data_IF_446685575247
#
_entry.id   IF_446685575247
#
_cell.length_a   1.000
_cell.length_b   1.000
_cell.length_c   1.000
_cell.angle_alpha   90.00
_cell.angle_beta   90.00
_cell.angle_gamma   90.00
#
_symmetry.space_group_name_H-M   'P 1'
#
loop_
_entity.id
_entity.type
_entity.pdbx_description
1 polymer ?
#
# COMPACT_ATOMS: atom_id res chain seq x y z
N UNK A 1 -19.61 12.02 0.25
CA UNK A 1 -18.35 11.60 1.55
C UNK A 1 -17.61 11.80 2.22
N UNK A 2 -17.08 12.55 3.30
CA UNK A 2 -16.05 13.51 3.30
C UNK A 2 -14.91 12.22 3.57
N UNK A 3 -13.97 12.13 2.79
CA UNK A 3 -12.57 11.94 2.54
C UNK A 3 -11.87 12.23 3.40
N UNK A 4 -11.60 11.84 4.72
CA UNK A 4 -10.98 11.84 6.20
C UNK A 4 -9.49 11.51 5.82
N UNK A 5 -8.71 11.77 5.43
CA UNK A 5 -7.26 11.47 5.23
C UNK A 5 -6.64 11.01 6.66
N UNK A 6 -6.80 9.92 6.60
CA UNK A 6 -6.76 9.16 8.11
C UNK A 6 -5.44 9.77 8.57
N UNK A 7 -4.48 10.72 9.07
CA UNK A 7 -3.81 11.21 9.28
C UNK A 7 -2.52 10.19 9.47
N UNK A 8 -1.34 9.90 8.85
CA UNK A 8 -0.76 8.46 9.16
C UNK A 8 -0.03 9.11 10.07
N UNK A 9 0.38 7.99 11.61
CA UNK A 9 1.17 8.43 12.41
C UNK A 9 2.64 9.03 12.05
N UNK A 10 2.89 10.01 12.68
CA UNK A 10 4.23 10.41 12.74
C UNK A 10 5.50 8.55 12.68
N UNK A 11 6.59 8.61 11.73
CA UNK A 11 7.62 7.71 11.94
C UNK A 11 8.39 7.73 13.04
N UNK A 12 8.57 8.99 13.61
CA UNK A 12 8.97 9.12 14.92
C UNK A 12 8.10 8.59 15.81
N UNK A 13 6.78 8.85 15.74
CA UNK A 13 5.64 8.42 16.74
C UNK A 13 5.85 6.52 17.20
N UNK A 14 5.92 6.29 15.89
CA UNK A 14 5.44 5.02 15.34
C UNK A 14 7.19 4.20 16.29
N UNK A 15 8.16 4.31 15.77
CA UNK A 15 9.44 3.97 16.37
C UNK A 15 9.03 4.32 17.61
N UNK A 16 9.48 5.28 18.57
CA UNK A 16 8.83 5.44 19.65
C UNK A 16 8.24 4.25 20.24
N UNK A 17 6.68 4.25 19.84
CA UNK A 17 5.73 3.13 20.20
C UNK A 17 6.09 1.42 20.26
N UNK A 18 7.26 1.48 19.14
CA UNK A 18 7.79 0.17 18.90
C UNK A 18 8.67 -0.39 20.28
N UNK A 19 9.37 0.67 20.82
CA UNK A 19 10.78 0.63 21.61
C UNK A 19 9.77 0.91 23.03
N UNK A 20 8.49 1.75 23.48
CA UNK A 20 8.34 1.91 24.79
C UNK A 20 7.10 1.12 25.14
N UNK A 21 6.22 0.69 23.72
CA UNK A 21 5.23 -0.42 24.18
C UNK A 21 4.55 -1.07 22.48
N UNK A 22 5.87 -1.82 22.60
CA UNK A 22 5.75 -2.87 21.57
C UNK A 22 4.44 -3.34 20.52
N UNK A 23 3.63 -3.88 21.11
CA UNK A 23 2.24 -4.38 20.94
C UNK A 23 1.94 -3.28 19.90
N UNK A 24 1.34 -2.17 20.41
CA UNK A 24 0.95 -1.09 19.63
C UNK A 24 1.73 -0.65 18.73
N UNK A 25 3.66 -0.55 19.35
CA UNK A 25 4.28 -0.52 18.34
C UNK A 25 4.25 -0.95 17.08
N UNK A 26 4.31 -2.32 16.70
CA UNK A 26 4.11 -3.35 15.61
C UNK A 26 2.58 -3.14 14.91
N UNK A 27 1.27 -3.19 15.79
CA UNK A 27 0.08 -2.78 15.03
C UNK A 27 0.13 -1.10 14.38
N UNK A 28 0.60 0.10 14.93
CA UNK A 28 0.70 0.66 14.18
C UNK A 28 1.92 1.28 12.70
N UNK A 29 3.07 -0.14 12.76
CA UNK A 29 3.78 -0.03 11.78
C UNK A 29 3.18 -1.05 10.93
N UNK A 30 2.40 -2.04 11.09
CA UNK A 30 1.69 -2.79 10.21
C UNK A 30 0.30 -2.24 9.72
N UNK A 31 0.13 -1.08 10.17
CA UNK A 31 -1.14 -0.16 9.47
C UNK A 31 -0.26 0.42 8.55
N UNK A 32 0.37 1.36 9.70
CA UNK A 32 1.48 2.19 8.05
C UNK A 32 1.85 1.77 7.13
N UNK A 33 2.27 0.30 7.40
CA UNK A 33 2.99 -0.28 6.00
C UNK A 33 2.18 -0.74 4.78
N UNK A 34 0.73 -1.27 5.43
CA UNK A 34 -0.11 -2.03 4.71
C UNK A 34 -1.20 -1.09 4.21
N UNK A 35 -1.20 0.72 4.55
CA UNK A 35 -1.56 1.38 3.95
C UNK A 35 -1.10 2.53 2.61
N UNK A 36 0.32 2.20 2.49
CA UNK A 36 0.91 2.50 1.46
C UNK A 36 0.94 1.64 0.62
N UNK A 37 -0.33 2.00 -0.60
CA UNK A 37 -0.84 1.24 -2.06
C UNK A 37 0.22 1.11 -2.89
N UNK A 38 0.90 2.10 -3.10
CA UNK A 38 2.23 1.99 -3.97
C UNK A 38 3.40 1.25 -3.89
N UNK A 39 3.13 1.21 -2.40
CA UNK A 39 4.35 0.75 -1.78
C UNK A 39 4.80 -1.00 -0.78
N UNK A 40 2.89 -1.66 -0.85
CA UNK A 40 2.32 -2.62 0.09
C UNK A 40 4.04 -3.65 -0.65
N UNK A 41 3.95 -4.27 -1.74
CA UNK A 41 4.70 -5.04 -2.04
C UNK A 41 6.56 -4.49 -2.38
N UNK A 42 6.65 -3.14 -1.92
CA UNK A 42 7.89 -3.54 -1.26
C UNK A 42 8.32 -2.99 0.16
N UNK A 43 7.05 -2.56 0.67
CA UNK A 43 6.99 -3.01 2.04
C UNK A 43 6.85 -4.35 2.88
N UNK A 44 6.56 -5.55 2.04
CA UNK A 44 6.37 -7.03 2.43
C UNK A 44 7.82 -7.57 2.41
N UNK A 45 8.60 -7.15 1.26
CA UNK A 45 9.89 -7.33 0.83
C UNK A 45 10.44 -6.48 2.33
N UNK A 46 10.76 -5.24 2.94
CA UNK A 46 11.30 -4.82 3.97
C UNK A 46 10.95 -5.71 5.35
N UNK A 47 9.16 -5.90 5.45
CA UNK A 47 8.64 -6.30 6.97
C UNK A 47 9.58 -8.36 6.89
N UNK A 48 9.79 -9.10 5.68
CA UNK A 48 10.20 -9.93 5.63
C UNK A 48 12.05 -10.06 6.05
N UNK A 49 12.68 -9.07 5.53
CA UNK A 49 14.04 -9.21 5.60
C UNK A 49 14.08 -8.75 7.81
N UNK A 50 13.33 -7.76 8.07
CA UNK A 50 13.25 -7.01 9.39
C UNK A 50 12.97 -9.13 10.04
N UNK A 51 11.79 -9.67 9.89
CA UNK A 51 11.16 -10.47 10.34
C UNK A 51 12.84 -11.89 10.14
N UNK A 52 13.22 -12.16 9.33
CA UNK A 52 14.31 -12.94 9.09
C UNK A 52 16.01 -12.38 10.41
N UNK A 53 16.03 -11.13 10.37
CA UNK A 53 17.01 -10.71 10.98
C UNK A 53 16.44 -11.10 12.39
N UNK A 54 15.16 -11.08 13.02
CA UNK A 54 15.06 -11.04 14.28
C UNK A 54 14.87 -12.89 14.40
N UNK A 55 14.67 -13.76 13.57
CA UNK A 55 14.92 -15.03 13.26
C UNK A 55 16.05 -14.90 13.90
N UNK A 56 17.14 -14.71 13.09
CA UNK A 56 19.16 -14.95 13.05
C UNK A 56 19.52 -14.43 14.51
N UNK A 57 18.64 -13.36 14.93
CA UNK A 57 18.98 -12.93 16.82
C UNK A 57 19.10 -13.99 17.22
N UNK A 58 17.50 -14.46 17.46
CA UNK A 58 16.91 -15.18 18.19
C UNK A 58 18.11 -16.55 18.15
N UNK A 59 18.59 -17.19 17.18
CA UNK A 59 18.99 -18.00 17.20
C UNK A 59 20.06 -17.76 17.67
N UNK A 60 21.35 -16.78 17.48
CA UNK A 60 22.77 -16.21 17.92
C UNK A 60 22.22 -16.42 19.61
N UNK A 61 21.33 -15.84 20.21
CA UNK A 61 21.30 -15.69 21.47
C UNK A 61 20.69 -17.10 22.41
N UNK A 62 20.67 -17.98 21.23
CA UNK A 62 20.07 -18.92 21.85
C UNK A 62 21.47 -20.46 21.70
N UNK A 63 22.04 -20.19 20.84
CA UNK A 63 23.72 -21.00 20.75
C UNK A 63 24.38 -19.93 21.97
N UNK A 64 24.48 -18.96 22.29
CA UNK A 64 25.14 -17.84 22.93
C UNK A 64 24.95 -19.11 25.09
N UNK A 65 23.40 -19.11 24.94
CA UNK A 65 22.73 -19.71 26.44
C UNK A 65 23.01 -21.38 26.54
N UNK A 66 23.43 -22.08 24.66
CA UNK A 66 23.35 -23.15 25.17
C UNK A 66 24.95 -23.52 25.22
N UNK A 67 26.01 -22.73 24.90
CA UNK A 67 27.63 -23.09 24.91
C UNK A 67 27.82 -22.25 26.64
N UNK A 68 27.00 -21.63 27.23
CA UNK A 68 27.07 -21.49 28.77
C UNK A 68 28.14 -20.17 28.90
N UNK A 69 28.57 -19.65 28.06
CA UNK A 69 28.63 -18.17 27.97
C UNK A 69 27.88 -17.12 28.42
N UNK A 70 25.93 -17.18 28.44
CA UNK A 70 25.68 -16.43 29.02
C UNK A 70 25.40 -16.92 30.93
N UNK A 71 25.70 -16.54 31.89
CA UNK A 71 25.76 -16.79 33.44
C UNK A 71 25.10 -15.48 33.85
N UNK A 72 24.23 -15.80 35.09
CA UNK A 72 23.77 -14.75 36.11
C UNK A 72 25.29 -14.42 36.74
N UNK A 73 24.74 -13.79 37.63
CA UNK A 73 26.22 -13.12 38.72
C UNK A 73 25.95 -14.23 39.99
N UNK A 74 24.98 -15.49 39.52
CA UNK A 74 25.52 -16.27 40.98
C UNK A 74 26.07 -17.28 39.72
N UNK A 75 26.49 -17.32 38.48
CA UNK A 75 27.23 -18.65 37.92
C UNK A 75 25.86 -19.57 36.98
N UNK A 76 24.59 -19.37 37.21
CA UNK A 76 23.87 -19.65 36.57
C UNK A 76 23.56 -19.50 34.97
N UNK A 77 23.05 -20.89 34.27
CA UNK A 77 22.46 -20.30 33.26
C UNK A 77 20.96 -19.57 33.15
N UNK A 78 20.93 -18.08 32.47
CA UNK A 78 19.66 -17.39 32.64
C UNK A 78 18.73 -17.73 32.01
N UNK A 79 17.95 -19.08 32.23
CA UNK A 79 16.99 -19.68 31.30
C UNK A 79 15.67 -18.72 30.90
N UNK A 80 15.29 -17.57 32.22
CA UNK A 80 14.13 -16.93 31.79
C UNK A 80 14.45 -16.33 31.29
N UNK A 81 15.85 -15.60 30.62
CA UNK A 81 15.89 -14.23 30.05
C UNK A 81 16.10 -15.29 28.29
N UNK A 82 16.25 -16.47 28.50
CA UNK A 82 16.56 -17.46 27.19
C UNK A 82 14.89 -17.57 26.55
N UNK A 83 14.05 -17.85 27.27
CA UNK A 83 12.62 -17.96 27.20
C UNK A 83 11.99 -16.78 26.60
N UNK A 84 11.75 -15.62 27.04
CA UNK A 84 11.62 -14.51 26.79
C UNK A 84 12.07 -14.29 25.70
N UNK A 85 13.72 -14.02 25.66
CA UNK A 85 14.20 -13.65 23.72
C UNK A 85 13.69 -14.71 22.59
N UNK A 86 13.31 -16.02 23.13
CA UNK A 86 12.56 -17.01 22.02
C UNK A 86 10.85 -16.28 21.50
N UNK A 87 10.44 -16.31 22.51
CA UNK A 87 9.30 -15.51 22.49
C UNK A 87 9.19 -13.98 21.53
N UNK A 88 10.07 -13.33 21.89
CA UNK A 88 10.25 -11.97 21.30
C UNK A 88 10.67 -12.08 19.99
N UNK A 89 11.84 -12.54 19.61
CA UNK A 89 12.74 -12.73 18.32
C UNK A 89 12.57 -13.77 18.16
N UNK A 90 12.17 -15.14 18.48
CA UNK A 90 11.64 -15.82 17.46
C UNK A 90 9.87 -15.71 17.02
N UNK A 91 9.19 -15.97 18.07
CA UNK A 91 7.82 -15.85 17.55
C UNK A 91 7.22 -14.98 16.53
N UNK A 92 8.20 -12.99 17.26
CA UNK A 92 8.02 -12.09 16.63
C UNK A 92 8.27 -12.59 15.20
N UNK A 93 9.64 -12.59 14.76
CA UNK A 93 10.05 -12.84 13.74
C UNK A 93 9.05 -13.79 12.35
N UNK A 94 8.82 -14.41 13.21
CA UNK A 94 8.03 -15.64 12.58
C UNK A 94 6.27 -15.40 12.22
N UNK A 95 5.87 -14.27 12.90
CA UNK A 95 4.76 -13.30 12.52
C UNK A 95 4.98 -12.64 11.88
N UNK A 96 6.39 -11.73 11.51
CA UNK A 96 6.24 -10.85 10.78
C UNK A 96 6.73 -11.57 9.48
N UNK A 97 7.28 -12.96 9.24
CA UNK A 97 7.64 -13.64 8.07
C UNK A 97 6.27 -13.87 7.24
N UNK A 98 5.28 -14.55 7.79
CA UNK A 98 4.29 -14.92 7.79
C UNK A 98 3.21 -13.61 7.34
N UNK A 99 3.12 -12.30 7.80
CA UNK A 99 2.69 -11.20 7.56
C UNK A 99 2.66 -10.94 6.54
N UNK A 100 4.04 -10.39 6.08
CA UNK A 100 4.89 -10.05 5.07
C UNK A 100 4.36 -11.42 3.58
N UNK A 101 3.94 -12.56 3.55
CA UNK A 101 3.89 -13.35 2.68
C UNK A 101 1.94 -13.13 2.27
N UNK A 102 1.38 -12.87 3.53
CA UNK A 102 -0.02 -12.46 3.26
C UNK A 102 0.27 -11.15 2.45
N UNK A 103 0.54 -9.85 3.26
CA UNK A 103 0.23 -8.31 1.97
C UNK A 103 1.21 -8.90 1.11
N UNK A 104 2.11 -9.72 0.56
CA UNK A 104 2.84 -9.91 -1.02
C UNK A 104 2.07 -10.22 -1.62
N UNK A 105 0.94 -11.38 -0.84
CA UNK A 105 -0.05 -12.38 -1.88
C UNK A 105 -1.43 -11.01 -2.04
N UNK A 106 -1.85 -10.28 -0.91
CA UNK A 106 -2.48 -9.14 -1.30
C UNK A 106 -2.51 -8.40 -2.46
N UNK A 107 -1.27 -7.88 -2.58
CA UNK A 107 -0.54 -7.02 -2.72
C UNK A 107 -0.60 -7.14 -4.68
N UNK A 108 -0.19 -8.88 -5.15
CA UNK A 108 -0.10 -9.49 -6.22
C UNK A 108 -1.92 -9.52 -6.61
N UNK A 109 -2.74 -10.08 -5.64
CA UNK A 109 -4.02 -9.84 -6.52
C UNK A 109 -4.52 -8.74 -6.72
N UNK A 110 -3.95 -7.52 -5.95
CA UNK A 110 -4.87 -6.08 -6.07
C UNK A 110 -4.45 -5.78 -7.27
N UNK A 111 -2.63 -5.85 -7.85
CA UNK A 111 -2.31 -5.61 -9.04
C UNK A 111 -2.94 -6.33 -10.26
N UNK A 112 -3.17 -7.12 -9.94
CA UNK A 112 -3.93 -7.80 -10.86
C UNK A 112 -5.40 -7.37 -11.61
N UNK A 113 -6.03 -7.09 -10.35
CA UNK A 113 -7.44 -6.44 -10.90
C UNK A 113 -7.35 -5.09 -11.11
N UNK A 114 -6.64 -4.43 -10.96
CA UNK A 114 -5.85 -2.93 -11.34
C UNK A 114 -5.50 -2.93 -13.11
N UNK A 115 -4.69 -4.15 -13.29
CA UNK A 115 -4.41 -4.65 -14.33
C UNK A 115 -5.51 -4.19 -15.45
N UNK A 116 -6.88 -5.35 -15.14
CA UNK A 116 -7.71 -5.93 -15.93
C UNK A 116 -8.48 -4.67 -15.66
N UNK A 117 -9.04 -3.90 -14.55
CA UNK A 117 -9.77 -3.07 -15.06
C UNK A 117 -9.31 -1.78 -15.52
N UNK A 118 -7.47 -1.24 -15.18
CA UNK A 118 -7.53 -0.02 -15.75
C UNK A 118 -6.76 -0.15 -17.21
N UNK A 119 -5.38 -1.16 -17.00
CA UNK A 119 -5.24 -1.18 -17.95
C UNK A 119 -5.41 -2.00 -19.23
N UNK A 120 -6.75 -3.00 -18.90
CA UNK A 120 -7.56 -3.60 -20.32
C UNK A 120 -8.95 -2.89 -20.47
N UNK A 121 -9.37 -2.07 -19.24
CA UNK A 121 -10.27 -1.24 -19.73
C UNK A 121 -11.93 -1.81 -19.47
N UNK A 122 -11.48 -2.92 -18.77
CA UNK A 122 -13.04 -3.88 -18.61
C UNK A 122 -13.17 -3.41 -16.95
N UNK A 123 -14.83 -3.04 -17.49
CA UNK A 123 -16.03 -2.46 -16.35
C UNK A 123 -16.52 -3.71 -16.20
N UNK A 124 -16.76 -4.49 -16.71
CA UNK A 124 -17.73 -5.39 -16.53
C UNK A 124 -17.78 -6.48 -15.60
N UNK A 125 -18.62 -7.12 -14.27
CA UNK A 125 -17.90 -7.75 -13.12
C UNK A 125 -17.83 -9.06 -13.29
N UNK A 126 -18.63 -9.49 -14.55
CA UNK A 126 -18.82 -11.15 -14.62
C UNK A 126 -17.13 -11.50 -15.67
N UNK A 127 -16.79 -10.51 -15.90
CA UNK A 127 -15.33 -10.49 -16.99
C UNK A 127 -14.73 -10.74 -16.16
N UNK A 128 -14.47 -9.96 -15.31
CA UNK A 128 -13.21 -9.44 -14.23
C UNK A 128 -13.56 -10.43 -13.30
N UNK A 129 -14.79 -11.64 -13.20
CA UNK A 129 -14.82 -12.16 -12.35
C UNK A 129 -13.96 -13.53 -12.53
N UNK A 130 -14.34 -13.98 -13.96
CA UNK A 130 -13.87 -14.73 -15.30
C UNK A 130 -12.51 -14.39 -14.99
N UNK A 131 -11.97 -13.35 -15.42
CA UNK A 131 -9.96 -13.09 -15.50
C UNK A 131 -9.78 -13.52 -14.12
N UNK A 132 -10.37 -13.23 -13.24
CA UNK A 132 -9.74 -13.45 -11.65
C UNK A 132 -9.62 -14.59 -11.36
N UNK A 133 -10.68 -15.68 -11.79
CA UNK A 133 -10.38 -16.80 -11.33
C UNK A 133 -11.77 -17.20 -10.31
N UNK A 134 -12.21 -16.14 -9.92
CA UNK A 134 -13.04 -16.68 -8.97
C UNK A 134 -14.84 -15.98 -9.43
N UNK A 135 -15.61 -16.22 -8.08
CA UNK A 135 -17.26 -15.62 -8.14
C UNK A 135 -17.55 -14.36 -8.68
N UNK A 136 -18.64 -14.40 -8.94
CA UNK A 136 -18.93 -12.59 -9.08
C UNK A 136 -19.10 -11.97 -8.19
N UNK A 137 -20.06 -12.60 -6.87
CA UNK A 137 -19.73 -11.85 -5.29
C UNK A 137 -18.46 -11.75 -4.67
N UNK A 138 -17.55 -13.24 -4.74
CA UNK A 138 -16.24 -12.18 -4.30
C UNK A 138 -15.13 -11.29 -5.24
N UNK A 139 -15.43 -10.92 -6.73
CA UNK A 139 -15.19 -9.69 -7.59
C UNK A 139 -16.03 -8.80 -6.64
N UNK A 140 -17.27 -8.80 -6.12
CA UNK A 140 -17.90 -7.92 -6.02
C UNK A 140 -17.30 -7.16 -4.72
N UNK A 141 -16.83 -8.24 -3.49
CA UNK A 141 -16.40 -7.99 -2.39
C UNK A 141 -14.80 -7.10 -2.20
N UNK A 142 -14.30 -7.94 -3.38
CA UNK A 142 -12.73 -7.68 -3.45
C UNK A 142 -12.87 -6.10 -3.81
N UNK A 143 -13.74 -5.99 -5.19
CA UNK A 143 -13.97 -4.72 -5.80
C UNK A 143 -14.03 -3.62 -4.86
N UNK A 144 -15.05 -3.77 -3.70
CA UNK A 144 -15.57 -2.88 -2.67
C UNK A 144 -14.21 -2.86 -1.76
N UNK A 145 -13.86 -3.73 -1.48
CA UNK A 145 -12.34 -3.58 -0.14
C UNK A 145 -11.47 -3.18 -1.23
N UNK A 146 -11.19 -3.14 -2.20
CA UNK A 146 -10.36 -1.93 -3.12
C UNK A 146 -10.70 -1.01 -2.97
N UNK A 147 -12.00 -0.49 -3.13
CA UNK A 147 -12.32 1.01 -3.18
C UNK A 147 -12.36 1.57 -1.44
N UNK A 148 -12.44 0.72 -0.54
CA UNK A 148 -12.15 1.35 0.91
C UNK A 148 -11.23 1.37 1.12
N UNK A 149 -9.77 0.77 0.57
CA UNK A 149 -9.04 0.75 0.56
C UNK A 149 -8.10 1.87 -0.10
N UNK A 150 -8.79 2.66 -1.17
CA UNK A 150 -9.03 3.48 -1.88
C UNK A 150 -7.30 3.17 -3.33
N UNK A 151 -7.33 2.01 -4.05
CA UNK A 151 -7.14 1.87 -4.87
C UNK A 151 -7.40 2.40 -5.90
N UNK A 152 -8.51 2.55 -6.13
CA UNK A 152 -9.43 3.49 -7.09
C UNK A 152 -10.23 4.83 -6.85
N UNK A 153 -10.25 6.06 -7.40
CA UNK A 153 -10.90 7.07 -7.05
C UNK A 153 -12.11 7.17 -7.31
N UNK A 154 -12.81 7.75 -6.35
CA UNK A 154 -14.15 7.69 -7.21
C UNK A 154 -14.92 6.57 -8.04
N UNK A 155 -14.42 5.54 -7.77
CA UNK A 155 -15.16 4.65 -8.19
C UNK A 155 -16.28 3.50 -7.48
N UNK A 156 -17.22 2.93 -7.68
CA UNK A 156 -18.11 2.50 -7.31
C UNK A 156 -18.80 0.89 -8.03
N UNK A 157 -19.45 0.03 -7.76
CA UNK A 157 -19.91 -1.12 -8.07
C UNK A 157 -21.65 -0.72 -8.21
N UNK A 158 -21.65 -0.96 -9.89
CA UNK A 158 -23.26 -0.86 -10.29
C UNK A 158 -23.75 -1.82 -10.45
N UNK A 159 -25.03 -2.77 -9.05
CA UNK A 159 -25.36 -3.86 -9.39
C UNK A 159 -26.41 -4.22 -10.44
N UNK A 160 -27.13 -2.89 -10.96
CA UNK A 160 -28.17 -2.92 -11.59
C UNK A 160 -27.53 -3.28 -13.23
N UNK A 161 -26.58 -2.82 -13.95
CA UNK A 161 -25.35 -2.94 -15.03
C UNK A 161 -24.36 -3.81 -14.82
N UNK A 162 -24.59 -4.68 -13.67
CA UNK A 162 -23.50 -5.77 -13.14
C UNK A 162 -21.96 -4.94 -13.80
N UNK A 163 -21.86 -3.60 -13.80
CA UNK A 163 -20.42 -3.38 -13.41
C UNK A 163 -19.46 -2.15 -13.08
N UNK A 164 -18.53 -2.46 -12.96
CA UNK A 164 -17.27 -1.44 -11.70
C UNK A 164 -17.23 -0.09 -12.49
N UNK A 165 -17.46 1.12 -12.56
CA UNK A 165 -17.34 1.82 -12.74
C UNK A 165 -16.60 2.86 -12.36
N UNK A 166 -15.80 4.04 -12.70
CA UNK A 166 -14.63 4.73 -12.04
C UNK A 166 -14.99 6.13 -12.86
N UNK A 167 -15.17 7.15 -12.01
CA UNK A 167 -16.24 8.20 -11.96
C UNK A 167 -14.67 9.13 -12.48
N UNK A 168 -14.17 9.40 -14.16
CA UNK A 168 -12.58 10.25 -14.26
C UNK A 168 -13.19 11.80 -13.98
N UNK A 169 -12.30 12.51 -13.13
CA UNK A 169 -12.58 13.42 -12.56
C UNK A 169 -12.49 14.23 -14.54
N UNK A 170 -13.47 15.44 -14.86
CA UNK A 170 -13.20 15.88 -15.78
C UNK A 170 -12.76 17.25 -15.57
N UNK A 171 -11.42 17.85 -15.98
CA UNK A 171 -11.07 18.82 -15.76
C UNK A 171 -11.70 19.48 -17.27
N UNK A 172 -12.76 20.60 -16.08
CA UNK A 172 -13.08 21.89 -17.04
C UNK A 172 -12.10 22.59 -17.27
N UNK A 173 -11.99 22.80 -18.60
CA UNK A 173 -10.97 23.90 -18.89
C UNK A 173 -11.46 25.22 -18.40
N UNK A 174 -10.31 25.16 -17.97
CA UNK A 174 -10.65 26.93 -17.16
C UNK A 174 -10.69 27.59 -18.61
N UNK A 175 -12.25 28.10 -18.69
CA UNK A 175 -13.05 29.09 -19.34
C UNK A 175 -12.12 30.98 -18.88
N UNK A 176 -10.77 30.73 -19.21
CA UNK A 176 -10.27 32.04 -19.20
C UNK A 176 -11.20 33.04 -20.10
N UNK A 177 -12.42 33.81 -19.39
CA UNK A 177 -13.40 35.00 -20.03
C UNK A 177 -12.44 35.67 -20.82
N UNK A 178 -12.61 35.63 -21.79
CA UNK A 178 -11.85 36.61 -22.99
C UNK A 178 -12.20 38.17 -22.87
N UNK A 179 -11.97 38.71 -21.89
CA UNK A 179 -12.11 40.20 -21.65
C UNK A 179 -11.14 40.57 -22.94
N UNK A 180 -11.99 41.15 -24.04
CA UNK A 180 -11.38 42.08 -24.96
C UNK A 180 -10.94 43.06 -25.01
N UNK A 181 -9.21 43.02 -24.76
CA UNK A 181 -8.87 44.12 -25.05
C UNK A 181 -7.29 43.59 -25.94
N UNK A 182 -7.25 43.98 -26.97
CA UNK A 182 -6.13 43.59 -27.87
C UNK A 182 -4.59 43.63 -27.19
N UNK A 183 -4.15 42.88 -27.44
CA UNK A 183 -2.53 42.59 -27.90
C UNK A 183 -2.25 41.25 -28.02
N UNK A 184 -1.95 40.63 -29.42
CA UNK A 184 -1.18 39.79 -29.99
C UNK A 184 0.08 39.46 -29.13
N UNK A 185 -0.48 38.41 -27.96
CA UNK A 185 0.77 37.23 -27.60
C UNK A 185 0.74 36.12 -27.73
N UNK A 186 1.94 35.74 -28.62
CA UNK A 186 1.51 34.04 -29.43
C UNK A 186 0.92 33.40 -28.20
N UNK A 187 -0.08 32.67 -28.40
CA UNK A 187 -0.01 31.44 -27.26
C UNK A 187 0.30 30.19 -27.56
N UNK A 188 1.76 29.89 -27.60
CA UNK A 188 2.10 28.56 -27.10
C UNK A 188 1.23 27.90 -26.22
N UNK A 189 0.59 27.17 -27.07
CA UNK A 189 -0.19 25.96 -26.50
C UNK A 189 0.60 24.90 -25.37
N UNK A 190 -0.32 25.20 -24.36
CA UNK A 190 0.33 24.84 -23.31
C UNK A 190 0.54 23.00 -23.82
N UNK A 191 2.03 22.61 -23.60
CA UNK A 191 2.22 21.24 -24.05
C UNK A 191 1.76 19.93 -23.23
N UNK A 192 0.50 19.31 -23.40
CA UNK A 192 0.24 18.12 -22.89
C UNK A 192 1.05 16.74 -22.91
N UNK A 193 1.72 16.56 -21.84
CA UNK A 193 2.34 15.13 -22.36
C UNK A 193 1.48 14.18 -21.50
N UNK A 194 1.57 12.55 -21.91
CA UNK A 194 0.62 11.46 -21.48
C UNK A 194 1.69 10.98 -20.38
N UNK A 195 1.93 10.77 -19.35
CA UNK A 195 2.38 10.19 -18.28
C UNK A 195 1.68 8.77 -18.08
N UNK A 196 2.56 7.42 -18.03
CA UNK A 196 2.17 6.51 -17.40
C UNK A 196 2.10 6.55 -15.85
N UNK A 197 1.06 6.13 -15.00
CA UNK A 197 0.95 6.57 -13.64
C UNK A 197 2.05 5.13 -13.35
N UNK A 198 3.51 5.20 -12.58
CA UNK A 198 4.05 4.23 -11.84
C UNK A 198 3.65 2.85 -11.03
N UNK A 199 2.18 3.77 -10.32
CA UNK A 199 1.10 2.75 -9.16
C UNK A 199 0.70 2.02 -9.57
N UNK A 200 -0.27 2.86 -10.91
CA UNK A 200 -1.73 1.60 -11.43
C UNK A 200 -1.33 1.56 -12.23
N UNK A 201 -0.54 2.15 -13.42
CA UNK A 201 -0.31 1.93 -14.86
C UNK A 201 -1.18 2.42 -15.77
N UNK A 202 -2.42 3.35 -15.07
CA UNK A 202 -2.79 4.41 -15.91
C UNK A 202 -2.44 5.13 -16.61
N UNK A 203 -2.95 5.86 -17.80
CA UNK A 203 -2.53 6.44 -19.00
C UNK A 203 -3.15 7.92 -18.40
N UNK A 204 -2.32 8.82 -18.41
CA UNK A 204 -2.66 10.47 -17.71
C UNK A 204 -2.14 11.36 -18.50
N UNK A 205 -3.13 11.98 -18.75
CA UNK A 205 -2.48 13.77 -19.96
C UNK A 205 -2.50 14.26 -18.98
N UNK A 206 -1.22 15.25 -18.90
CA UNK A 206 -0.76 16.47 -18.00
C UNK A 206 -0.45 17.67 -18.58
N UNK A 207 -0.20 18.67 -17.89
CA UNK A 207 0.41 19.81 -18.48
C UNK A 207 1.90 19.41 -18.03
N UNK A 208 2.89 20.10 -19.36
CA UNK A 208 4.08 19.88 -19.06
C UNK A 208 4.79 20.46 -17.90
N UNK A 209 5.39 20.44 -17.07
CA UNK A 209 5.90 20.91 -16.11
C UNK A 209 5.24 20.59 -14.51
N UNK A 210 3.92 20.69 -14.92
CA UNK A 210 3.36 20.52 -13.17
C UNK A 210 3.03 19.13 -12.66
N UNK A 211 2.77 19.14 -11.28
CA UNK A 211 2.81 18.23 -10.14
C UNK A 211 1.19 18.00 -9.96
N UNK A 212 1.25 16.67 -11.19
CA UNK A 212 -0.56 16.21 -11.12
C UNK A 212 -0.66 14.87 -10.39
N UNK A 213 -1.92 14.41 -9.67
CA UNK A 213 -2.42 12.84 -9.51
C UNK A 213 -3.22 12.24 -10.24
N UNK A 214 -2.63 11.18 -10.46
CA UNK A 214 -3.19 10.03 -11.23
C UNK A 214 -4.98 10.39 -11.17
N UNK A 215 -5.45 10.20 -12.37
CA UNK A 215 -7.00 10.41 -12.55
C UNK A 215 -7.37 8.71 -11.96
N UNK A 216 -6.88 7.93 -11.82
CA UNK A 216 -7.76 6.23 -11.70
C UNK A 216 -7.46 6.01 -10.30
N UNK A 217 -6.42 6.55 -9.73
CA UNK A 217 -5.51 5.76 -8.51
C UNK A 217 -5.13 7.14 -7.17
N UNK A 218 -5.17 8.41 -7.85
CA UNK A 218 -4.60 9.48 -7.34
C UNK A 218 -3.18 9.29 -6.27
N UNK A 219 -2.55 8.72 -6.96
CA UNK A 219 -1.16 8.98 -6.46
C UNK A 219 -0.29 9.99 -7.56
N UNK A 220 0.51 10.35 -7.12
CA UNK A 220 1.71 12.18 -7.96
C UNK A 220 2.16 10.68 -8.91
N UNK A 221 2.19 11.72 -9.92
CA UNK A 221 2.81 11.55 -11.25
C UNK A 221 3.99 12.62 -11.29
N UNK A 222 4.66 11.84 -11.61
CA UNK A 222 6.30 12.30 -11.78
C UNK A 222 6.71 12.31 -12.85
#
# INVERSE_FOLDING_TARGET
MRNEKIKSSSWAFIITMCILFWPVGFYLLYKKLSSDKSVVLKNSKTVKIVGIVFIALSIIYIIMGLTGELKDSKGNAPVGIIIIVILFFGCGGVFMIRTSKKMQLQGEKFKKYISIVINNNETSIDNIASAMNVSYEEAINDLKIMIDKGYFLNAYVDLGSREFVIRKKQYEPINVKKNSSVNEVKEEKPKMKVVVCKNCGGNNTILEGEISECEFCGSPLS
#
